data_IF_488205591636
#
_entry.id   IF_488205591636
#
_cell.length_a   1.000
_cell.length_b   1.000
_cell.length_c   1.000
_cell.angle_alpha   90.00
_cell.angle_beta   90.00
_cell.angle_gamma   90.00
#
_symmetry.space_group_name_H-M   'P 1'
#
loop_
_entity.id
_entity.type
_entity.pdbx_description
1 polymer ?
#
# COMPACT_ATOMS: atom_id res chain seq x y z
N UNK A 1 -10.86 7.77 -29.96
CA UNK A 1 -12.30 8.03 -29.89
C UNK A 1 -12.89 9.08 -29.40
N UNK A 2 -13.91 9.62 -29.47
CA UNK A 2 -14.28 10.45 -28.82
C UNK A 2 -14.89 10.15 -27.60
N UNK A 3 -14.62 10.01 -26.28
CA UNK A 3 -15.43 9.30 -25.16
C UNK A 3 -16.57 10.12 -24.90
N UNK A 4 -17.73 9.53 -25.06
CA UNK A 4 -18.50 10.16 -24.62
C UNK A 4 -18.51 10.64 -23.23
N UNK A 5 -19.47 12.23 -22.98
CA UNK A 5 -19.10 12.48 -21.54
C UNK A 5 -19.75 10.76 -20.05
N UNK A 6 -20.63 10.54 -20.39
CA UNK A 6 -21.17 9.35 -20.26
C UNK A 6 -19.92 8.19 -19.76
N UNK A 7 -19.18 7.98 -20.61
CA UNK A 7 -18.08 6.87 -20.64
C UNK A 7 -17.41 7.83 -19.20
N UNK A 8 -16.79 8.79 -19.37
CA UNK A 8 -15.70 9.40 -18.37
C UNK A 8 -16.79 9.45 -16.73
N UNK A 9 -17.74 9.79 -16.79
CA UNK A 9 -18.56 9.57 -15.63
C UNK A 9 -18.57 8.40 -15.19
N UNK A 10 -19.37 7.23 -16.12
CA UNK A 10 -18.99 5.68 -15.45
C UNK A 10 -17.28 5.45 -14.59
N UNK A 11 -16.36 5.67 -15.96
CA UNK A 11 -15.01 5.50 -15.30
C UNK A 11 -15.15 6.19 -13.93
N UNK A 12 -15.07 7.45 -13.62
CA UNK A 12 -15.05 8.32 -12.41
C UNK A 12 -15.63 8.14 -11.59
N UNK A 13 -17.07 7.44 -11.83
CA UNK A 13 -17.76 6.48 -10.77
C UNK A 13 -17.06 5.31 -9.88
N UNK A 14 -16.44 4.26 -11.06
CA UNK A 14 -16.36 3.33 -10.65
C UNK A 14 -15.27 3.41 -10.19
N UNK A 15 -13.86 4.41 -10.22
CA UNK A 15 -12.84 4.77 -9.88
C UNK A 15 -13.05 5.21 -8.32
N UNK A 16 -13.96 6.34 -8.18
CA UNK A 16 -14.05 6.45 -6.45
C UNK A 16 -14.32 5.36 -5.77
N UNK A 17 -15.15 4.50 -6.25
CA UNK A 17 -15.71 3.15 -5.52
C UNK A 17 -14.49 2.07 -5.10
N UNK A 18 -13.70 2.23 -6.25
CA UNK A 18 -12.30 1.34 -5.95
C UNK A 18 -11.29 2.21 -5.03
N UNK A 19 -11.28 3.48 -4.98
CA UNK A 19 -10.85 4.47 -4.23
C UNK A 19 -11.26 4.25 -3.07
N UNK A 20 -12.18 4.29 -2.56
CA UNK A 20 -13.10 4.07 -1.32
C UNK A 20 -12.64 2.89 -0.88
N UNK A 21 -13.13 1.82 -1.38
CA UNK A 21 -12.34 0.56 -0.67
C UNK A 21 -11.18 0.19 -0.68
N UNK A 22 -10.27 0.75 -1.15
CA UNK A 22 -9.41 0.58 -0.93
C UNK A 22 -8.22 1.48 0.16
N UNK A 23 -9.05 2.98 -0.05
CA UNK A 23 -8.58 3.51 1.62
C UNK A 23 -8.90 3.10 2.69
N UNK A 24 -10.31 2.41 2.38
CA UNK A 24 -11.03 1.40 3.87
C UNK A 24 -10.12 0.23 4.01
N UNK A 25 -9.82 -0.62 3.05
CA UNK A 25 -9.29 -1.82 3.22
C UNK A 25 -7.61 -1.84 3.34
N UNK A 26 -6.85 -0.65 2.92
CA UNK A 26 -5.42 -0.39 3.04
C UNK A 26 -4.77 -0.48 4.54
N UNK A 27 -6.07 0.16 5.00
CA UNK A 27 -5.28 0.24 6.70
C UNK A 27 -5.93 -1.02 7.97
N UNK A 28 -6.78 -1.73 7.23
CA UNK A 28 -7.21 -2.82 7.77
C UNK A 28 -6.22 -3.70 7.21
N UNK A 29 -6.72 -4.99 8.34
CA UNK A 29 -5.14 -6.27 8.33
C UNK A 29 -6.48 -7.10 7.68
N UNK A 30 -6.75 -6.95 6.22
CA UNK A 30 -8.08 -7.94 5.55
C UNK A 30 -7.75 -8.13 3.92
N UNK A 31 -6.33 -7.37 3.37
CA UNK A 31 -6.03 -7.79 2.26
C UNK A 31 -6.84 -7.08 1.54
N UNK A 32 -6.20 -5.86 0.75
CA UNK A 32 -6.81 -4.69 0.06
C UNK A 32 -7.05 -5.14 -1.57
N UNK A 33 -5.86 -5.79 -1.57
CA UNK A 33 -5.65 -6.52 -3.42
C UNK A 33 -6.69 -7.68 -3.29
N UNK A 34 -7.00 -8.27 -2.37
CA UNK A 34 -8.31 -9.51 -2.83
C UNK A 34 -9.54 -8.43 -2.50
N UNK A 35 -9.68 -7.80 -1.62
CA UNK A 35 -10.75 -6.68 -2.28
C UNK A 35 -11.58 -6.04 -3.29
N UNK A 36 -10.22 -5.20 -4.08
CA UNK A 36 -10.18 -4.79 -5.07
C UNK A 36 -10.37 -6.13 -6.53
N UNK A 37 -10.05 -7.10 -6.07
CA UNK A 37 -9.75 -8.20 -7.36
C UNK A 37 -11.37 -8.88 -6.97
N UNK A 38 -12.19 -8.99 -6.31
CA UNK A 38 -13.59 -9.69 -5.92
C UNK A 38 -14.20 -8.45 -6.28
N UNK A 39 -14.50 -6.99 -5.84
CA UNK A 39 -15.05 -6.33 -6.82
C UNK A 39 -15.06 -6.05 -8.20
N UNK A 40 -13.85 -5.60 -8.72
CA UNK A 40 -13.89 -5.93 -10.18
C UNK A 40 -14.25 -6.81 -10.69
N UNK A 41 -14.20 -8.52 -10.47
CA UNK A 41 -14.70 -9.42 -10.87
C UNK A 41 -16.10 -9.53 -10.70
N UNK A 42 -16.73 -9.29 -9.21
CA UNK A 42 -17.92 -9.35 -9.02
C UNK A 42 -18.90 -8.20 -10.46
N UNK A 43 -18.64 -7.04 -9.82
CA UNK A 43 -19.09 -6.26 -10.94
C UNK A 43 -18.96 -5.40 -12.63
N UNK A 44 -17.83 -6.67 -12.76
CA UNK A 44 -17.35 -6.76 -14.59
C UNK A 44 -17.04 -5.31 -14.89
N UNK A 45 -15.72 -4.89 -13.89
CA UNK A 45 -14.90 -3.91 -14.31
C UNK A 45 -13.70 -3.76 -14.34
N UNK A 46 -13.47 -4.42 -15.44
CA UNK A 46 -12.38 -5.10 -15.81
C UNK A 46 -11.23 -4.24 -16.34
N UNK A 47 -11.86 -2.91 -16.82
CA UNK A 47 -10.97 -1.67 -17.01
C UNK A 47 -10.36 -0.73 -16.03
N UNK A 48 -11.37 -0.92 -15.04
CA UNK A 48 -10.38 0.14 -13.62
C UNK A 48 -10.02 -1.24 -12.64
N UNK A 49 -9.64 -2.42 -12.98
CA UNK A 49 -9.51 -3.76 -12.29
C UNK A 49 -8.01 -3.97 -13.00
N UNK A 50 -7.45 -3.60 -13.46
CA UNK A 50 -6.47 -3.60 -13.94
C UNK A 50 -5.36 -3.26 -13.23
N UNK A 51 -3.91 -3.63 -13.62
CA UNK A 51 -3.04 -3.63 -12.61
C UNK A 51 -2.57 -2.46 -12.62
N UNK A 52 -2.22 -1.48 -13.55
CA UNK A 52 -1.99 -0.18 -13.35
C UNK A 52 -2.86 0.41 -12.71
N UNK A 53 -4.19 0.52 -12.76
CA UNK A 53 -5.28 1.23 -12.14
C UNK A 53 -5.11 1.07 -10.75
N UNK A 54 -4.86 -0.21 -10.09
CA UNK A 54 -4.75 -1.19 -8.48
C UNK A 54 -3.61 -0.04 -8.11
N UNK A 55 -2.81 -0.40 -8.42
CA UNK A 55 -1.22 0.23 -8.32
C UNK A 55 -1.55 1.96 -7.67
N UNK A 56 -1.74 2.28 -9.33
CA UNK A 56 -2.26 3.55 -8.74
C UNK A 56 -3.16 4.39 -7.63
N UNK A 57 -4.00 3.56 -7.32
CA UNK A 57 -5.22 3.89 -6.16
C UNK A 57 -4.08 3.86 -5.01
N UNK A 58 -3.80 2.20 -4.66
CA UNK A 58 -2.52 1.73 -3.57
C UNK A 58 -1.80 2.99 -3.57
N UNK A 59 -1.42 3.47 -3.96
CA UNK A 59 -0.06 4.97 -4.36
C UNK A 59 -0.76 5.87 -3.75
N UNK A 60 -2.20 6.16 -3.96
CA UNK A 60 -3.42 6.96 -3.32
C UNK A 60 -3.04 6.96 -1.80
N UNK A 61 -3.12 5.95 -1.57
CA UNK A 61 -3.47 5.57 0.24
C UNK A 61 -1.82 5.68 1.16
N UNK A 62 -0.35 5.66 -0.05
CA UNK A 62 0.73 5.88 0.37
C UNK A 62 1.35 7.30 0.46
N UNK A 63 0.35 8.04 -0.28
CA UNK A 63 0.19 9.39 -0.42
C UNK A 63 -0.25 9.70 1.20
N UNK A 64 -1.62 9.29 1.22
CA UNK A 64 -2.64 9.76 2.45
C UNK A 64 -1.50 9.10 3.73
N UNK A 65 -1.36 8.51 3.91
CA UNK A 65 -0.23 8.00 5.01
C UNK A 65 0.85 9.47 5.09
N UNK A 66 1.73 9.20 4.01
CA UNK A 66 2.50 10.27 4.35
C UNK A 66 2.19 12.00 4.80
N UNK A 67 1.33 11.92 3.62
CA UNK A 67 0.51 13.72 4.11
C UNK A 67 0.47 13.44 5.99
N UNK A 68 -0.14 12.39 6.28
CA UNK A 68 -0.88 12.50 7.86
C UNK A 68 -0.02 12.32 8.44
N UNK A 69 0.75 11.68 8.38
CA UNK A 69 2.34 11.07 9.45
C UNK A 69 3.62 12.56 8.86
N UNK A 70 2.98 13.20 8.08
CA UNK A 70 4.14 14.51 7.43
C UNK A 70 5.24 14.85 8.63
N UNK A 71 4.40 15.35 9.36
CA UNK A 71 5.42 16.28 10.86
C UNK A 71 6.22 15.26 11.93
N UNK A 72 5.53 14.08 11.96
CA UNK A 72 6.07 12.82 12.52
C UNK A 72 7.69 12.65 11.99
N UNK A 73 7.01 12.39 10.67
CA UNK A 73 7.99 11.33 9.16
C UNK A 73 9.26 13.31 9.74
N UNK A 74 8.83 13.84 9.50
CA UNK A 74 9.91 15.52 9.88
C UNK A 74 10.83 15.28 11.36
N UNK A 75 10.07 15.42 11.87
CA UNK A 75 10.52 15.22 13.72
C UNK A 75 11.32 13.55 13.60
N UNK A 76 11.08 12.70 12.94
CA UNK A 76 11.98 11.40 13.44
C UNK A 76 13.28 11.60 12.26
N UNK A 77 13.22 12.04 11.39
CA UNK A 77 13.97 11.98 10.11
C UNK A 77 15.15 13.77 10.87
N UNK A 78 15.18 14.54 11.23
CA UNK A 78 15.54 15.66 12.06
C UNK A 78 16.29 15.23 13.18
N UNK A 79 15.21 14.51 14.01
CA UNK A 79 15.73 14.76 15.51
C UNK A 79 16.72 13.32 15.04
N UNK A 80 16.57 12.26 14.24
CA UNK A 80 17.71 11.16 14.03
C UNK A 80 18.72 11.60 13.54
N UNK A 81 18.96 12.74 12.58
CA UNK A 81 20.24 13.34 11.62
C UNK A 81 20.85 13.92 13.13
N UNK A 82 20.29 14.65 13.85
CA UNK A 82 20.87 15.46 15.38
C UNK A 82 21.18 14.53 16.39
N UNK A 83 20.53 12.97 16.43
CA UNK A 83 20.86 12.00 16.95
C UNK A 83 22.61 11.55 16.70
N UNK A 84 22.33 11.30 15.56
CA UNK A 84 23.66 10.86 14.43
C UNK A 84 24.92 11.70 14.65
N UNK A 85 25.23 13.35 13.83
CA UNK A 85 25.78 14.23 14.73
C UNK A 85 26.26 14.21 15.90
N UNK A 86 25.55 14.43 17.51
CA UNK A 86 25.53 14.21 18.87
C UNK A 86 26.26 12.81 19.23
N UNK A 87 26.30 11.94 18.82
CA UNK A 87 26.73 10.41 18.60
C UNK A 87 25.96 10.07 19.76
N UNK A 88 24.35 10.32 20.19
CA UNK A 88 23.22 10.38 20.99
C UNK A 88 22.17 9.30 20.70
N UNK A 89 23.25 7.93 20.70
CA UNK A 89 22.20 6.61 20.28
C UNK A 89 20.97 6.07 21.41
N UNK A 90 20.50 7.37 22.13
CA UNK A 90 19.56 6.61 23.07
C UNK A 90 18.10 7.55 22.55
N UNK A 91 18.75 8.56 21.74
CA UNK A 91 16.98 9.39 21.23
C UNK A 91 16.09 8.03 20.83
N UNK A 92 15.28 8.70 20.94
CA UNK A 92 13.86 7.95 20.42
C UNK A 92 13.87 8.31 18.62
N UNK A 93 13.86 9.27 18.56
CA UNK A 93 14.24 9.84 16.77
C UNK A 93 15.21 8.63 16.21
N UNK A 94 16.05 8.02 16.99
CA UNK A 94 17.33 7.43 16.59
C UNK A 94 16.66 6.33 16.56
N UNK A 95 16.08 5.62 17.32
CA UNK A 95 15.45 4.36 17.59
C UNK A 95 14.58 4.09 16.59
N UNK A 96 13.85 5.12 16.47
CA UNK A 96 12.62 5.00 15.51
C UNK A 96 13.12 4.60 14.33
N UNK A 97 13.87 5.37 13.43
CA UNK A 97 14.52 5.62 11.92
C UNK A 97 15.16 4.45 12.03
N UNK A 98 15.93 3.95 13.38
CA UNK A 98 17.09 2.24 12.78
C UNK A 98 15.75 1.20 12.92
N UNK A 99 14.74 1.63 13.87
CA UNK A 99 13.48 0.32 13.78
C UNK A 99 12.56 0.06 12.30
N UNK A 100 12.79 1.54 11.64
CA UNK A 100 12.21 1.30 10.36
C UNK A 100 12.58 1.12 9.32
N UNK A 101 14.40 1.24 9.61
CA UNK A 101 15.14 0.36 8.54
C UNK A 101 15.16 -0.84 8.48
N UNK A 102 15.55 -1.57 9.39
CA UNK A 102 15.91 -2.87 10.11
C UNK A 102 14.78 -3.37 10.05
N UNK A 103 12.83 -3.29 9.95
CA UNK A 103 12.43 -3.78 9.35
C UNK A 103 11.96 -3.55 8.04
N UNK A 104 12.48 -2.91 7.08
CA UNK A 104 11.74 -2.76 5.80
C UNK A 104 12.89 -3.13 5.25
N UNK A 105 14.09 -3.02 5.58
CA UNK A 105 15.07 -3.84 4.26
C UNK A 105 15.18 -5.28 4.42
N UNK A 106 14.86 -6.22 5.02
CA UNK A 106 14.78 -7.57 5.10
C UNK A 106 13.16 -7.79 4.37
N UNK A 107 12.76 -6.98 4.37
CA UNK A 107 11.09 -7.24 3.53
C UNK A 107 11.17 -6.63 2.26
N UNK A 108 11.88 -5.79 1.94
CA UNK A 108 12.42 -5.06 0.32
C UNK A 108 13.14 -6.44 0.05
N UNK A 109 13.78 -6.85 0.61
CA UNK A 109 15.42 -7.78 0.10
C UNK A 109 14.36 -9.00 -0.41
N UNK A 110 14.31 -10.21 0.83
CA UNK A 110 13.47 -11.08 0.58
C UNK A 110 11.94 -10.56 -0.81
N UNK A 111 11.13 -9.61 -0.32
CA UNK A 111 10.31 -9.40 -1.84
C UNK A 111 10.72 -8.82 -3.01
N UNK A 112 12.24 -8.25 -3.29
CA UNK A 112 13.10 -8.12 -4.14
C UNK A 112 13.07 -9.47 -5.11
N UNK A 113 13.88 -10.64 -4.42
CA UNK A 113 14.44 -11.87 -4.52
C UNK A 113 13.19 -12.83 -5.10
N UNK A 114 12.18 -12.70 -4.30
CA UNK A 114 10.79 -13.62 -4.84
C UNK A 114 9.83 -12.98 -5.90
N UNK A 115 10.10 -11.90 -6.00
CA UNK A 115 9.16 -11.26 -7.22
C UNK A 115 8.83 -11.96 -8.55
N UNK A 116 10.34 -12.48 -9.25
CA UNK A 116 9.98 -13.33 -10.44
C UNK A 116 9.65 -14.86 -10.26
N UNK A 117 9.71 -15.40 -8.77
CA UNK A 117 9.04 -16.83 -8.13
C UNK A 117 7.27 -16.57 -7.65
N UNK A 118 7.43 -15.70 -7.45
CA UNK A 118 5.60 -15.78 -7.31
C UNK A 118 5.02 -15.87 -8.09
N UNK A 119 4.05 -16.43 -7.98
CA UNK A 119 3.15 -16.42 -9.15
C UNK A 119 1.81 -15.13 -8.53
N UNK A 120 1.47 -13.84 -9.28
CA UNK A 120 0.51 -13.33 -9.59
C UNK A 120 -0.93 -13.88 -9.98
N UNK A 121 -0.98 -14.80 -8.79
CA UNK A 121 -2.19 -15.82 -9.01
C UNK A 121 -3.17 -15.48 -8.01
N UNK A 122 -4.55 -16.44 -8.16
CA UNK A 122 -5.81 -15.84 -7.26
C UNK A 122 -5.67 -16.68 -5.62
N UNK A 123 -4.88 -17.95 -6.17
CA UNK A 123 -4.40 -18.85 -5.05
C UNK A 123 -2.97 -18.21 -3.88
N UNK A 124 -2.09 -17.66 -4.50
CA UNK A 124 -1.42 -16.90 -3.83
C UNK A 124 -2.11 -16.13 -2.90
N UNK A 125 -2.63 -15.32 -3.24
CA UNK A 125 -3.57 -13.98 -2.88
C UNK A 125 -4.28 -14.57 -1.77
N UNK A 126 -5.25 -15.71 -1.83
CA UNK A 126 -5.97 -16.54 -0.66
C UNK A 126 -5.06 -17.20 0.11
N UNK A 127 -4.39 -17.50 -0.18
CA UNK A 127 -3.56 -18.25 0.85
C UNK A 127 -2.39 -17.33 1.66
N UNK A 128 -2.16 -16.31 1.25
CA UNK A 128 -1.91 -14.88 1.76
C UNK A 128 -2.88 -14.46 2.78
N UNK A 129 -3.97 -14.28 2.81
CA UNK A 129 -5.25 -14.09 3.08
C UNK A 129 -5.83 -14.55 4.26
N UNK A 130 -5.51 -16.33 4.08
CA UNK A 130 -6.19 -16.80 5.22
C UNK A 130 -5.06 -17.12 5.86
N UNK A 131 -3.14 -17.08 5.72
CA UNK A 131 -2.16 -16.97 7.05
C UNK A 131 -2.02 -15.35 7.44
N UNK A 132 -2.76 -14.65 7.11
CA UNK A 132 -3.02 -13.33 7.57
C UNK A 132 -3.87 -13.39 8.97
N UNK A 133 -5.15 -13.84 8.40
CA UNK A 133 -6.04 -14.31 9.34
C UNK A 133 -5.99 -15.17 10.35
N UNK A 134 -4.87 -16.28 10.18
CA UNK A 134 -4.42 -17.43 11.21
C UNK A 134 -3.48 -16.16 11.93
N UNK A 135 -2.73 -15.75 11.84
CA UNK A 135 -1.67 -14.65 12.64
C UNK A 135 -2.33 -13.54 13.57
N UNK A 136 -3.72 -12.74 12.85
CA UNK A 136 -3.90 -12.27 13.98
C UNK A 136 -5.01 -12.51 14.95
#
# INVERSE_FOLDING_TARGET
MPGNNVDLLQEVFRAIVLGIVQGITEFLPISSTAHLLIFTKVLGWTDVGQKYFVDAIQFGSVIAVVWYFWSDIWKILTGALTSFQQKDWQREEWKLLVGIVVGTIPALAVGFLLKDVLPESVGVIAAMSIVMSILL
#
